data_IF_947246464767
#
_entry.id   IF_947246464767
#
_cell.length_a   1.000
_cell.length_b   1.000
_cell.length_c   1.000
_cell.angle_alpha   90.00
_cell.angle_beta   90.00
_cell.angle_gamma   90.00
#
_symmetry.space_group_name_H-M   'P 1'
#
loop_
_entity.id
_entity.type
_entity.pdbx_description
1 polymer ?
#
# COMPACT_ATOMS: atom_id res chain seq x y z
N UNK A 1 1.99 -37.16 -8.77
CA UNK A 1 3.09 -36.42 -9.04
C UNK A 1 3.23 -35.64 -7.64
N UNK A 2 4.39 -36.03 -7.00
CA UNK A 2 4.47 -35.06 -4.77
C UNK A 2 4.57 -34.07 -5.23
N UNK A 3 4.48 -33.36 -6.29
CA UNK A 3 4.68 -31.78 -6.92
C UNK A 3 4.28 -31.24 -7.42
N UNK A 4 3.69 -30.15 -7.34
CA UNK A 4 2.96 -29.66 -8.81
C UNK A 4 3.37 -27.68 -8.45
N UNK A 5 3.33 -27.19 -9.97
CA UNK A 5 3.96 -25.74 -10.28
C UNK A 5 2.48 -25.13 -9.91
N UNK A 6 2.38 -23.83 -9.64
CA UNK A 6 1.17 -23.08 -9.05
C UNK A 6 1.93 -21.62 -10.05
N UNK A 7 1.10 -20.59 -10.63
CA UNK A 7 1.48 -19.32 -10.68
C UNK A 7 1.52 -18.82 -9.37
N UNK A 8 2.59 -17.61 -8.89
CA UNK A 8 2.44 -16.65 -7.59
C UNK A 8 2.91 -16.08 -7.94
N UNK A 9 1.84 -14.79 -7.27
CA UNK A 9 1.90 -13.16 -7.28
C UNK A 9 3.43 -13.17 -6.28
N UNK A 10 4.47 -12.34 -7.24
CA UNK A 10 5.34 -11.93 -6.78
C UNK A 10 5.68 -10.14 -6.81
N UNK A 11 6.60 -9.87 -6.18
CA UNK A 11 6.81 -8.64 -6.31
C UNK A 11 7.70 -7.57 -7.30
N UNK A 12 7.55 -7.18 -8.00
CA UNK A 12 8.69 -6.40 -9.37
C UNK A 12 9.68 -5.57 -7.98
N UNK A 13 10.64 -6.78 -8.09
CA UNK A 13 12.33 -6.36 -7.31
C UNK A 13 13.05 -5.14 -8.21
N UNK A 14 12.22 -4.41 -9.30
CA UNK A 14 13.07 -3.19 -9.95
C UNK A 14 11.96 -1.85 -9.25
N UNK A 15 11.15 -2.20 -9.05
CA UNK A 15 9.62 -1.10 -8.49
C UNK A 15 10.56 -0.64 -7.09
N UNK A 16 10.28 -1.66 -6.00
CA UNK A 16 10.57 -1.45 -4.70
C UNK A 16 12.43 -1.68 -4.37
N UNK A 17 12.79 -1.01 -4.18
CA UNK A 17 14.57 -2.02 -2.72
C UNK A 17 14.85 -1.51 -2.00
N UNK A 18 15.67 -2.13 -1.86
CA UNK A 18 16.58 -1.86 -0.59
C UNK A 18 16.89 -0.26 -0.22
N UNK A 19 16.38 0.25 0.28
CA UNK A 19 16.88 1.87 0.86
C UNK A 19 15.84 2.60 0.89
N UNK A 20 14.63 2.31 -0.18
CA UNK A 20 13.54 2.75 -0.15
C UNK A 20 12.36 3.21 1.10
N UNK A 21 12.06 4.60 1.56
CA UNK A 21 11.26 4.96 2.60
C UNK A 21 9.82 3.84 2.12
N UNK A 22 9.18 3.65 3.21
CA UNK A 22 7.95 3.17 2.83
C UNK A 22 7.38 3.05 4.45
N UNK A 23 5.65 3.86 4.22
CA UNK A 23 4.45 3.32 5.06
C UNK A 23 3.73 2.93 4.65
N UNK A 24 3.46 1.56 5.36
CA UNK A 24 2.84 0.38 5.31
C UNK A 24 1.77 0.35 6.09
N UNK A 25 0.51 -0.42 5.91
CA UNK A 25 -0.30 -0.70 7.14
C UNK A 25 -1.04 -2.11 6.58
N UNK A 26 -0.72 -2.85 7.77
CA UNK A 26 -1.36 -4.34 7.75
C UNK A 26 -2.88 -3.98 8.07
N UNK A 27 -4.11 -4.82 7.04
CA UNK A 27 -5.20 -4.44 7.61
C UNK A 27 -5.79 -4.57 8.86
N UNK A 28 -5.00 -6.01 10.10
CA UNK A 28 -5.16 -6.36 10.82
C UNK A 28 -4.44 -5.35 12.23
N UNK A 29 -3.45 -4.06 11.41
CA UNK A 29 -2.85 -3.10 12.26
C UNK A 29 -3.97 -2.19 12.45
N UNK A 30 -4.10 -1.58 13.85
CA UNK A 30 -4.55 -0.31 13.87
C UNK A 30 -4.10 1.02 13.52
N UNK A 31 -2.64 1.18 12.79
CA UNK A 31 -2.38 2.34 12.52
C UNK A 31 -0.98 1.22 11.76
N UNK A 32 -0.52 2.67 10.73
CA UNK A 32 0.78 2.64 9.48
C UNK A 32 1.52 2.98 9.96
N UNK A 33 2.75 2.07 9.83
CA UNK A 33 4.03 2.08 10.32
C UNK A 33 4.87 2.74 9.05
N UNK A 34 5.72 3.77 9.61
CA UNK A 34 7.18 3.84 9.03
C UNK A 34 8.14 3.54 8.73
N UNK A 35 8.92 3.46 7.83
CA UNK A 35 10.12 2.68 8.11
C UNK A 35 11.25 2.48 6.83
N UNK A 36 11.80 1.90 6.18
CA UNK A 36 12.80 1.57 5.35
C UNK A 36 12.94 0.08 4.88
N UNK A 37 13.30 0.10 3.27
CA UNK A 37 13.30 -1.34 3.00
C UNK A 37 15.10 -1.68 3.24
N UNK A 38 14.72 -2.78 4.08
CA UNK A 38 16.24 -3.15 4.33
C UNK A 38 16.29 -4.66 3.16
N UNK A 39 15.34 -5.09 2.69
CA UNK A 39 15.80 -6.22 1.71
C UNK A 39 14.24 -6.97 0.83
N UNK A 40 14.41 -7.17 -0.09
CA UNK A 40 13.40 -7.31 -1.26
C UNK A 40 13.76 -8.59 -1.77
N UNK A 41 12.81 -9.48 -1.91
CA UNK A 41 12.68 -10.42 -2.53
C UNK A 41 11.58 -10.58 -3.65
N UNK A 42 11.30 -11.59 -4.57
CA UNK A 42 9.86 -11.92 -4.75
C UNK A 42 8.90 -11.97 -4.64
N UNK A 43 9.09 -13.20 -2.80
CA UNK A 43 7.86 -12.96 -2.19
C UNK A 43 7.49 -11.99 -0.93
N UNK A 44 8.73 -11.54 -0.29
CA UNK A 44 8.42 -10.22 0.59
C UNK A 44 9.31 -9.20 0.68
N UNK A 45 9.02 -8.13 1.14
CA UNK A 45 9.75 -6.61 1.55
C UNK A 45 10.09 -6.86 3.04
N UNK A 46 10.92 -6.91 3.15
CA UNK A 46 11.53 -5.98 4.40
C UNK A 46 11.44 -4.81 4.99
N UNK A 47 10.69 -4.42 6.23
CA UNK A 47 10.61 -3.39 6.49
C UNK A 47 11.69 -3.17 7.82
N UNK A 48 12.47 -1.89 8.08
CA UNK A 48 12.99 -1.88 9.60
C UNK A 48 12.60 -0.51 9.85
N UNK A 49 11.57 -0.57 11.04
CA UNK A 49 11.20 0.68 11.39
C UNK A 49 11.66 1.01 12.79
N UNK A 50 11.37 1.95 13.51
CA UNK A 50 11.44 2.06 14.83
C UNK A 50 9.64 2.27 15.61
N UNK A 51 9.77 1.49 16.67
CA UNK A 51 8.55 0.91 17.42
C UNK A 51 8.47 2.18 18.70
N UNK A 52 9.27 3.11 18.75
CA UNK A 52 9.01 4.20 20.32
C UNK A 52 9.82 3.67 21.24
N UNK A 53 9.89 2.18 21.70
CA UNK A 53 10.74 1.76 22.70
C UNK A 53 11.58 1.86 22.83
N UNK A 54 13.04 2.90 23.61
CA UNK A 54 14.19 2.52 23.87
C UNK A 54 14.82 3.30 22.73
N UNK A 55 16.24 2.05 22.04
CA UNK A 55 17.02 2.45 21.12
C UNK A 55 16.91 1.05 20.00
N UNK A 56 15.81 0.04 20.02
CA UNK A 56 15.96 -0.72 19.38
C UNK A 56 15.41 -0.56 17.77
N UNK A 57 16.03 -1.36 16.91
CA UNK A 57 14.43 -1.25 15.85
C UNK A 57 13.76 -2.74 15.65
N UNK A 58 12.85 -2.57 15.04
CA UNK A 58 12.23 -3.92 14.94
C UNK A 58 11.74 -3.96 13.10
N UNK A 59 11.39 -5.38 12.67
CA UNK A 59 11.04 -5.48 11.52
C UNK A 59 9.73 -6.09 11.31
N UNK A 60 9.40 -5.66 9.66
CA UNK A 60 8.12 -6.44 9.47
C UNK A 60 7.93 -7.20 8.05
N UNK A 61 7.38 -8.25 7.74
CA UNK A 61 7.88 -9.05 6.80
C UNK A 61 6.38 -8.27 6.11
N UNK A 62 6.50 -7.64 4.55
CA UNK A 62 5.27 -7.27 3.63
C UNK A 62 5.12 -8.77 2.27
N UNK A 63 4.33 -9.60 2.19
CA UNK A 63 4.18 -10.96 1.68
C UNK A 63 3.39 -10.32 0.81
N UNK A 64 4.03 -10.89 -1.14
CA UNK A 64 3.47 -10.88 -2.23
C UNK A 64 1.84 -11.38 -1.62
N UNK A 65 1.81 -12.75 -1.59
CA UNK A 65 0.52 -12.93 -1.05
C UNK A 65 -0.72 -12.44 -0.24
N UNK A 66 0.34 -11.82 0.62
CA UNK A 66 -1.10 -11.19 1.40
C UNK A 66 -1.22 -9.61 0.81
N UNK A 67 -0.35 -9.16 -0.11
CA UNK A 67 -0.39 -7.90 -0.78
C UNK A 67 -1.99 -8.17 -1.53
N UNK A 68 -1.68 -9.40 -2.43
CA UNK A 68 -2.39 -10.03 -3.10
C UNK A 68 -4.07 -10.07 -2.69
N UNK A 69 -4.12 -10.37 -1.69
CA UNK A 69 -5.50 -10.55 -0.56
C UNK A 69 -5.89 -9.29 -0.46
N UNK A 70 -5.40 -8.22 -0.71
CA UNK A 70 -5.66 -6.85 0.05
C UNK A 70 -5.58 -6.69 1.74
N UNK A 71 -4.27 -7.58 1.81
CA UNK A 71 -4.33 -6.99 3.57
C UNK A 71 -3.18 -6.18 3.75
N UNK A 72 -2.87 -5.59 2.62
CA UNK A 72 -2.20 -4.02 3.12
C UNK A 72 -2.53 -3.28 2.15
N UNK A 73 -2.24 -1.66 2.31
CA UNK A 73 -1.76 -0.38 2.31
C UNK A 73 0.03 0.03 2.09
N UNK A 74 0.07 0.14 0.84
CA UNK A 74 1.52 0.60 0.75
C UNK A 74 1.99 1.90 0.68
N UNK A 75 2.80 2.49 1.06
CA UNK A 75 3.63 4.13 -0.08
C UNK A 75 4.54 3.99 0.46
N UNK A 76 5.38 3.92 -0.83
CA UNK A 76 6.83 3.98 -0.61
C UNK A 76 7.36 4.72 -1.79
N UNK A 77 8.75 5.27 -1.17
CA UNK A 77 9.42 6.29 -2.03
C UNK A 77 11.34 5.68 -2.27
N UNK A 78 11.96 6.14 -3.12
CA UNK A 78 13.63 6.08 -2.93
C UNK A 78 13.81 7.60 -2.74
N UNK A 79 13.54 8.62 -2.52
CA UNK A 79 13.98 9.54 -2.27
C UNK A 79 12.63 10.97 -1.39
N UNK A 80 11.41 10.40 -1.32
CA UNK A 80 10.26 11.23 -0.71
C UNK A 80 9.70 12.62 -2.32
N UNK A 81 10.84 12.51 -3.30
CA UNK A 81 9.93 13.09 -4.39
C UNK A 81 8.56 12.62 -4.84
N UNK A 82 8.78 11.67 -5.44
CA UNK A 82 7.23 10.90 -5.78
C UNK A 82 7.04 9.47 -4.65
N UNK A 83 5.57 9.66 -4.40
CA UNK A 83 5.25 8.80 -3.28
C UNK A 83 4.16 7.50 -4.60
N UNK A 84 4.90 6.55 -4.60
CA UNK A 84 3.75 5.73 -4.93
C UNK A 84 2.93 5.25 -4.26
N UNK A 85 1.77 4.48 -4.79
CA UNK A 85 0.80 3.78 -3.66
C UNK A 85 0.02 2.82 -3.89
N UNK A 86 -0.15 1.62 -3.42
CA UNK A 86 -0.47 0.24 -3.59
C UNK A 86 -1.58 0.16 -2.53
N UNK A 87 -2.70 -0.36 -2.81
CA UNK A 87 -3.59 -0.50 -3.68
C UNK A 87 -3.76 0.76 -4.71
N UNK A 88 -3.79 0.93 -5.82
CA UNK A 88 -4.08 2.40 -6.62
C UNK A 88 -5.60 3.08 -6.14
N UNK A 89 -5.60 4.17 -6.10
CA UNK A 89 -6.48 4.75 -5.87
C UNK A 89 -7.66 4.60 -6.53
N UNK A 90 -8.99 4.16 -6.29
CA UNK A 90 -9.99 4.04 -7.28
C UNK A 90 -10.54 5.58 -7.79
N UNK A 91 -10.30 5.67 -9.07
CA UNK A 91 -10.44 7.27 -9.49
C UNK A 91 -12.29 7.03 -9.76
N UNK A 92 -12.24 7.71 -8.44
CA UNK A 92 -14.32 8.10 -9.02
C UNK A 92 -13.92 9.40 -10.24
N UNK A 93 -14.10 9.08 -10.96
CA UNK A 93 -15.12 9.85 -11.96
C UNK A 93 -16.09 9.18 -12.00
N UNK A 94 -16.89 9.98 -10.65
CA UNK A 94 -18.53 10.37 -10.71
C UNK A 94 -18.27 11.47 -11.22
N UNK A 95 -18.26 12.10 -11.95
CA UNK A 95 -18.73 13.00 -12.55
C UNK A 95 -20.68 13.28 -12.37
N UNK A 96 -20.92 13.84 -11.27
CA UNK A 96 -22.00 13.80 -10.89
C UNK A 96 -22.99 15.00 -12.09
N UNK A 97 -23.92 14.20 -12.31
CA UNK A 97 -24.57 14.89 -13.69
C UNK A 97 -25.87 16.10 -13.42
N UNK A 98 -25.17 17.27 -13.45
CA UNK A 98 -25.88 18.44 -13.35
C UNK A 98 -27.00 18.13 -13.91
N UNK A 99 -27.98 18.27 -13.18
CA UNK A 99 -29.43 17.68 -13.16
C UNK A 99 -29.76 19.37 -12.94
N UNK A 100 -29.73 20.16 -13.67
CA UNK A 100 -30.72 21.89 -13.06
C UNK A 100 -32.03 21.80 -13.53
N UNK A 101 -32.59 21.50 -12.76
CA UNK A 101 -34.18 22.14 -13.36
C UNK A 101 -34.81 22.96 -12.00
N UNK A 102 -34.76 24.38 -12.52
CA UNK A 102 -35.43 25.32 -12.23
C UNK A 102 -36.92 24.83 -12.23
N UNK A 103 -37.82 24.88 -10.99
CA UNK A 103 -39.21 25.01 -11.14
C UNK A 103 -39.68 25.93 -10.29
N UNK A 104 -39.78 27.48 -10.52
CA UNK A 104 -40.84 28.35 -9.92
C UNK A 104 -40.88 28.68 -8.59
N UNK A 105 -40.62 29.97 -8.01
CA UNK A 105 -41.50 30.34 -6.92
C UNK A 105 -42.89 30.45 -6.72
N UNK A 106 -43.12 31.28 -6.13
CA UNK A 106 -44.56 30.81 -5.02
C UNK A 106 -45.18 30.39 -4.44
N UNK A 107 -45.57 30.42 -3.14
CA UNK A 107 -46.17 31.55 -2.16
C UNK A 107 -46.13 31.07 -0.79
N UNK A 108 -46.09 31.96 0.46
CA UNK A 108 -46.91 31.70 1.96
C UNK A 108 -45.97 31.18 2.46
#
# INVERSE_FOLDING_TARGET
MLITEKPETVFDTSEIKAGYLVFAKNRSWNEGIGGFVTAVTDKEVVVQYHPGIGNVTNHFFIRANEVEAGDWEIRYSADMTEIHVYPEPTSNTDTGNGGNNDTGGTNL
#
